data_IF_224652040918
#
_entry.id   IF_224652040918
#
_cell.length_a   1.000
_cell.length_b   1.000
_cell.length_c   1.000
_cell.angle_alpha   90.00
_cell.angle_beta   90.00
_cell.angle_gamma   90.00
#
_symmetry.space_group_name_H-M   'P 1'
#
loop_
_entity.id
_entity.type
_entity.pdbx_description
1 polymer ?
#
# COMPACT_ATOMS: atom_id res chain seq x y z
N UNK A 1 -15.20 19.70 -10.72
CA UNK A 1 -14.35 19.04 -11.42
C UNK A 1 -13.78 17.85 -10.74
N UNK A 2 -14.33 16.47 -9.79
CA UNK A 2 -13.17 15.99 -9.44
C UNK A 2 -12.27 15.35 -10.36
N UNK A 3 -11.19 15.12 -10.55
CA UNK A 3 -10.34 15.06 -11.54
C UNK A 3 -10.21 13.36 -10.77
N UNK A 4 -10.55 12.86 -11.37
CA UNK A 4 -10.37 11.25 -11.50
C UNK A 4 -8.99 10.60 -11.38
N UNK A 5 -8.13 10.53 -10.21
CA UNK A 5 -6.88 9.84 -10.24
C UNK A 5 -7.08 8.91 -10.88
N UNK A 6 -6.56 8.74 -11.47
CA UNK A 6 -6.46 6.91 -12.03
C UNK A 6 -5.24 6.70 -11.66
N UNK A 7 -5.36 5.71 -10.65
CA UNK A 7 -3.89 5.15 -9.87
C UNK A 7 -3.28 4.24 -10.82
N UNK A 8 -2.07 4.23 -11.12
CA UNK A 8 -1.64 3.56 -12.38
C UNK A 8 -0.94 2.32 -11.94
N UNK A 9 -1.08 1.88 -10.44
CA UNK A 9 -0.47 0.86 -9.48
C UNK A 9 -1.44 -0.14 -9.38
N UNK A 10 -1.03 -1.28 -10.05
CA UNK A 10 -2.49 -2.70 -9.87
C UNK A 10 -2.43 -3.08 -8.65
N UNK A 11 -2.80 -3.10 -7.45
CA UNK A 11 -3.45 -3.24 -6.44
C UNK A 11 -3.47 -4.51 -5.85
N UNK A 12 -3.95 -5.10 -6.73
CA UNK A 12 -4.72 -6.64 -6.94
C UNK A 12 -3.11 -7.57 -6.45
N UNK A 13 -2.19 -6.97 -6.69
CA UNK A 13 -0.84 -7.94 -6.60
C UNK A 13 -0.44 -7.78 -5.31
N UNK A 14 -0.96 -7.05 -4.20
CA UNK A 14 -0.43 -6.69 -3.26
C UNK A 14 -1.07 -7.42 -2.29
N UNK A 15 -0.64 -8.18 -1.41
CA UNK A 15 -1.50 -9.50 -0.27
C UNK A 15 -1.95 -8.58 0.54
N UNK A 16 -3.73 -8.18 0.32
CA UNK A 16 -4.80 -7.41 1.30
C UNK A 16 -5.32 -8.99 1.97
N UNK A 17 -5.81 -8.44 3.25
CA UNK A 17 -6.45 -9.11 4.39
C UNK A 17 -7.11 -7.93 4.89
N UNK A 18 -8.69 -9.02 5.31
CA UNK A 18 -9.90 -7.50 5.70
C UNK A 18 -9.36 -8.12 7.16
N UNK A 19 -9.45 -6.45 7.53
CA UNK A 19 -9.33 -6.45 9.09
C UNK A 19 -10.33 -5.45 9.12
N UNK A 20 -11.28 -5.79 10.53
CA UNK A 20 -12.44 -4.81 10.79
C UNK A 20 -13.17 -4.35 9.84
N UNK A 21 -13.28 -4.78 8.38
CA UNK A 21 -13.83 -4.57 7.25
C UNK A 21 -13.48 -4.01 6.21
N UNK A 22 -12.07 -3.19 6.49
CA UNK A 22 -11.00 -2.36 5.85
C UNK A 22 -9.59 -3.52 5.29
N UNK A 23 -10.13 -3.32 4.21
CA UNK A 23 -8.48 -3.90 3.26
C UNK A 23 -6.96 -3.77 3.22
N UNK A 24 -6.58 -4.26 4.79
CA UNK A 24 -5.37 -3.90 5.15
C UNK A 24 -4.26 -5.03 4.53
N UNK A 25 -2.74 -4.27 3.86
CA UNK A 25 -2.21 -4.65 2.92
C UNK A 25 -1.01 -5.52 4.42
N UNK A 26 -0.95 -6.48 4.42
CA UNK A 26 -0.25 -7.12 5.25
C UNK A 26 1.10 -7.49 4.85
N UNK A 27 2.40 -7.04 4.77
CA UNK A 27 3.34 -7.03 4.32
C UNK A 27 4.54 -6.59 4.96
N UNK A 28 5.67 -7.44 4.50
CA UNK A 28 7.25 -6.68 5.60
C UNK A 28 7.76 -5.72 4.87
N UNK A 29 8.87 -5.00 5.81
CA UNK A 29 9.33 -3.92 5.42
C UNK A 29 10.24 -3.93 4.02
N UNK A 30 10.89 -4.96 3.86
CA UNK A 30 11.99 -5.70 2.67
C UNK A 30 10.91 -5.32 1.56
N UNK A 31 10.13 -5.39 1.44
CA UNK A 31 8.81 -5.80 0.44
C UNK A 31 8.52 -4.11 0.51
N UNK A 32 8.19 -3.58 1.17
CA UNK A 32 7.30 -2.51 1.26
C UNK A 32 8.54 -1.27 0.52
N UNK A 33 9.86 -1.48 0.63
CA UNK A 33 10.54 -0.48 0.56
C UNK A 33 11.20 -0.89 -0.81
N UNK A 34 11.35 -1.82 -1.59
CA UNK A 34 11.45 -2.20 -3.03
C UNK A 34 10.05 -1.74 -3.95
N UNK A 35 9.25 -2.21 -3.18
CA UNK A 35 7.88 -2.06 -3.95
C UNK A 35 7.96 -0.41 -4.08
N UNK A 36 7.86 0.49 -3.18
CA UNK A 36 8.12 1.78 -2.97
C UNK A 36 9.16 2.65 -4.09
N UNK A 37 10.82 1.96 -4.00
CA UNK A 37 11.69 2.23 -4.81
C UNK A 37 11.31 2.19 -6.12
N UNK A 38 10.32 0.65 -6.93
CA UNK A 38 10.44 0.59 -7.92
C UNK A 38 8.84 1.18 -8.43
N UNK A 39 7.95 2.01 -7.77
CA UNK A 39 6.93 2.78 -8.44
C UNK A 39 6.89 4.08 -7.41
N UNK A 40 7.99 4.25 -6.96
CA UNK A 40 7.94 6.07 -6.57
C UNK A 40 7.34 7.10 -7.59
N UNK A 41 7.94 7.12 -8.67
CA UNK A 41 7.34 7.93 -9.80
C UNK A 41 5.62 7.68 -10.30
N UNK A 42 4.84 6.72 -9.99
CA UNK A 42 3.47 6.20 -10.32
C UNK A 42 2.85 6.37 -9.20
N UNK A 43 3.40 6.28 -7.83
CA UNK A 43 3.10 6.72 -6.26
C UNK A 43 2.81 7.73 -6.41
N UNK A 44 3.68 9.39 -7.27
CA UNK A 44 3.38 10.13 -6.80
C UNK A 44 2.08 11.16 -7.08
N UNK A 45 1.86 11.46 -5.57
CA UNK A 45 0.20 11.61 -5.31
C UNK A 45 -0.99 10.50 -4.41
N UNK A 46 -0.37 9.46 -4.47
CA UNK A 46 -0.64 8.53 -3.85
C UNK A 46 -1.05 8.88 -2.16
N UNK A 47 -1.44 8.17 -1.27
CA UNK A 47 -1.72 8.39 0.11
C UNK A 47 -1.12 7.54 0.32
N UNK A 48 -0.46 6.85 1.36
CA UNK A 48 0.18 5.62 1.89
C UNK A 48 0.39 5.76 3.45
N UNK A 49 -0.91 4.83 3.62
CA UNK A 49 -0.87 4.79 5.32
C UNK A 49 -0.15 3.37 5.69
N UNK A 50 1.26 3.44 6.69
CA UNK A 50 2.34 2.64 7.37
C UNK A 50 1.81 2.32 8.26
N UNK A 51 0.97 1.49 8.57
CA UNK A 51 0.63 1.13 10.49
C UNK A 51 1.94 0.01 10.76
N UNK A 52 2.59 0.02 11.95
CA UNK A 52 3.53 -1.52 12.39
C UNK A 52 2.27 -2.12 13.47
N UNK A 53 2.22 -3.38 13.05
CA UNK A 53 1.93 -4.31 13.91
C UNK A 53 2.99 -5.42 14.84
N UNK A 54 2.92 -5.79 15.98
CA UNK A 54 3.78 -6.32 16.18
C UNK A 54 3.33 -7.49 16.80
N UNK A 55 4.35 -8.76 15.62
CA UNK A 55 5.71 -8.66 16.00
C UNK A 55 5.51 -8.32 14.43
N UNK A 56 6.03 -6.66 14.00
CA UNK A 56 7.14 -7.25 12.77
C UNK A 56 6.45 -7.17 11.31
N UNK A 57 4.56 -6.86 11.26
CA UNK A 57 4.30 -6.98 9.74
C UNK A 57 3.94 -5.34 10.33
N UNK A 58 3.58 -4.60 8.57
CA UNK A 58 3.08 -3.75 8.48
C UNK A 58 2.11 -3.66 7.86
N UNK A 59 0.69 -3.06 7.83
CA UNK A 59 -0.19 -2.59 7.63
C UNK A 59 -0.32 -1.64 6.31
N UNK A 60 -0.90 -1.93 4.84
CA UNK A 60 -0.91 -0.18 4.15
C UNK A 60 -2.47 -0.32 4.29
N UNK A 61 -3.16 0.89 4.15
CA UNK A 61 -4.23 1.20 4.04
C UNK A 61 -4.30 2.64 3.18
#
# INVERSE_FOLDING_TARGET
MAVDFKRKVNKEKIPVCEIMGENVAAINMSWLLEFTDKHIKDLSGDYLCVSNVYPSRFVLN
#
